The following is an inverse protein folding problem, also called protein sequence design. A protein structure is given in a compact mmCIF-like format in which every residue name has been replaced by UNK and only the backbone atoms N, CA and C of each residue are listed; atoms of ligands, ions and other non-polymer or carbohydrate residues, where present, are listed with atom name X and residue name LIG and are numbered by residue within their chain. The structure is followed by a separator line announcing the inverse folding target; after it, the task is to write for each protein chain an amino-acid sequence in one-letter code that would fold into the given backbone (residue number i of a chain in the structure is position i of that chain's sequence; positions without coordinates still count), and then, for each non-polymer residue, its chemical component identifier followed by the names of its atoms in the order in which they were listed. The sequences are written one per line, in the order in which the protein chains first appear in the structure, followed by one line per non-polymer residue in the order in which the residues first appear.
data_IF_496942588577
#
_entry.id   IF_496942588577
#
_cell.length_a   1.000
_cell.length_b   1.000
_cell.length_c   1.000
_cell.angle_alpha   90.00
_cell.angle_beta   90.00
_cell.angle_gamma   90.00
#
_symmetry.space_group_name_H-M   'P 1'
#
loop_
_entity.id
_entity.type
_entity.pdbx_description
1 polymer ?
#
# COMPACT_ATOMS: atom_id res chain seq x y z
N UNK A 1 6.13 60.05 -58.45
CA UNK A 1 7.49 59.35 -59.11
C UNK A 1 8.35 58.85 -57.55
N UNK A 2 8.40 57.72 -58.18
CA UNK A 2 9.12 56.71 -57.20
C UNK A 2 10.87 57.40 -57.37
N UNK A 3 11.13 57.44 -56.35
CA UNK A 3 12.24 57.23 -56.14
C UNK A 3 13.03 56.13 -54.87
N UNK A 4 13.50 55.38 -55.26
CA UNK A 4 14.31 54.39 -54.15
C UNK A 4 15.73 54.53 -53.69
N UNK A 5 16.72 54.41 -52.48
CA UNK A 5 17.30 52.82 -52.08
C UNK A 5 17.68 53.09 -50.49
N UNK A 6 18.18 52.16 -49.75
CA UNK A 6 19.53 51.74 -49.25
C UNK A 6 20.04 52.83 -47.92
N UNK A 7 19.97 52.19 -46.94
CA UNK A 7 20.82 51.00 -46.51
C UNK A 7 21.26 51.23 -44.44
N UNK A 8 21.24 50.11 -44.24
CA UNK A 8 21.66 49.59 -42.56
C UNK A 8 21.69 50.00 -41.55
N UNK A 9 21.30 49.39 -40.49
CA UNK A 9 21.95 48.88 -38.67
C UNK A 9 20.23 48.12 -37.96
N UNK A 10 20.36 47.01 -38.35
CA UNK A 10 21.10 46.56 -37.56
C UNK A 10 20.76 46.01 -35.70
N UNK A 11 20.42 44.86 -35.16
CA UNK A 11 20.41 44.67 -33.60
C UNK A 11 19.50 45.37 -33.16
N UNK A 12 18.23 44.44 -32.54
CA UNK A 12 18.21 44.01 -31.68
C UNK A 12 17.20 42.76 -30.97
N UNK A 13 17.56 41.39 -29.98
CA UNK A 13 17.56 40.55 -29.67
C UNK A 13 16.05 39.57 -29.39
N UNK A 14 16.12 38.56 -29.92
CA UNK A 14 14.90 37.79 -29.69
C UNK A 14 14.56 37.60 -27.95
N UNK A 15 14.35 36.58 -27.05
CA UNK A 15 13.21 35.99 -27.55
C UNK A 15 11.68 36.26 -27.24
N UNK A 16 10.58 35.42 -27.92
CA UNK A 16 9.41 34.12 -28.04
C UNK A 16 8.96 34.41 -26.44
N UNK A 17 7.51 34.99 -26.56
CA UNK A 17 6.38 34.72 -25.55
C UNK A 17 5.61 33.57 -26.16
N UNK A 18 6.26 32.41 -26.45
CA UNK A 18 4.94 30.91 -26.67
C UNK A 18 4.70 30.64 -25.34
N UNK A 19 3.30 31.10 -24.65
CA UNK A 19 2.56 30.50 -23.85
C UNK A 19 1.97 29.12 -24.34
N UNK A 20 3.38 28.38 -24.48
CA UNK A 20 2.74 26.77 -24.18
C UNK A 20 1.69 26.81 -23.19
N UNK A 21 0.56 26.33 -23.37
CA UNK A 21 -0.60 25.72 -22.61
C UNK A 21 -0.36 24.56 -23.15
N UNK A 22 0.44 23.72 -21.82
CA UNK A 22 0.53 22.75 -21.86
C UNK A 22 -0.39 21.86 -21.18
N UNK A 23 -0.89 20.98 -22.33
CA UNK A 23 -2.01 20.32 -21.76
C UNK A 23 -1.69 19.33 -21.12
N UNK A 24 -2.58 19.58 -19.95
CA UNK A 24 -1.82 18.22 -18.80
C UNK A 24 -2.62 17.41 -19.12
N UNK A 25 -2.02 16.64 -19.96
CA UNK A 25 -2.91 15.14 -20.33
C UNK A 25 -3.05 14.37 -19.35
N UNK A 26 -4.45 14.03 -19.28
CA UNK A 26 -5.18 13.45 -18.14
C UNK A 26 -4.91 12.19 -18.21
N UNK A 27 -3.47 11.82 -17.87
CA UNK A 27 -3.07 10.18 -17.77
C UNK A 27 -4.41 9.46 -17.19
N UNK A 28 -4.83 8.58 -18.21
CA UNK A 28 -6.30 8.01 -17.33
C UNK A 28 -5.76 7.09 -15.91
N UNK A 29 -6.47 7.04 -15.36
CA UNK A 29 -6.56 6.13 -13.97
C UNK A 29 -5.85 4.30 -13.96
N UNK A 30 -4.34 4.06 -13.93
CA UNK A 30 -4.11 2.63 -13.78
C UNK A 30 -5.05 1.93 -13.25
N UNK A 31 -6.01 0.75 -13.98
CA UNK A 31 -7.11 -0.13 -13.85
C UNK A 31 -5.64 -1.27 -13.85
N UNK A 32 -6.10 -1.75 -12.52
CA UNK A 32 -5.68 -3.40 -12.05
C UNK A 32 -6.59 -4.53 -12.22
N UNK A 33 -6.46 -5.03 -13.47
CA UNK A 33 -6.94 -6.65 -13.83
C UNK A 33 -6.86 -7.36 -13.02
N UNK A 34 -7.48 -8.36 -12.61
CA UNK A 34 -7.27 -9.48 -11.77
C UNK A 34 -5.91 -10.62 -12.04
N UNK A 35 -6.06 -10.46 -13.70
CA UNK A 35 -4.73 -11.11 -13.92
C UNK A 35 -3.44 -10.45 -13.51
N UNK A 36 -3.18 -8.90 -13.62
CA UNK A 36 -2.35 -8.50 -13.47
C UNK A 36 -1.73 -8.42 -11.50
N UNK A 37 -3.23 -8.47 -11.00
CA UNK A 37 -2.56 -8.58 -9.87
C UNK A 37 -2.77 -9.74 -9.20
N UNK A 38 -2.85 -10.92 -9.72
CA UNK A 38 -2.32 -12.47 -9.89
C UNK A 38 -0.47 -12.23 -10.39
N UNK A 39 -0.32 -12.07 -11.12
CA UNK A 39 1.01 -11.78 -11.48
C UNK A 39 1.89 -11.34 -10.68
N UNK A 40 1.70 -10.41 -10.30
CA UNK A 40 2.01 -9.36 -9.47
C UNK A 40 2.76 -10.04 -7.88
N UNK A 41 1.21 -10.72 -7.58
CA UNK A 41 1.49 -11.46 -6.50
C UNK A 41 2.42 -12.74 -6.58
N UNK A 42 2.79 -13.29 -7.42
CA UNK A 42 3.24 -14.68 -7.93
C UNK A 42 5.09 -14.14 -8.00
N UNK A 43 5.18 -12.84 -8.66
CA UNK A 43 6.32 -12.32 -8.61
C UNK A 43 6.78 -11.92 -7.27
N UNK A 44 5.79 -11.06 -6.49
CA UNK A 44 6.55 -10.95 -5.03
C UNK A 44 6.59 -12.26 -4.08
N UNK A 45 5.89 -13.45 -4.71
CA UNK A 45 6.15 -15.12 -3.67
C UNK A 45 7.92 -15.21 -4.00
N UNK A 46 8.12 -14.65 -5.73
CA UNK A 46 9.40 -15.69 -5.88
C UNK A 46 10.34 -14.46 -5.18
N UNK A 47 10.53 -13.52 -5.47
CA UNK A 47 11.22 -12.05 -4.48
C UNK A 47 11.23 -11.86 -2.81
N UNK A 48 10.26 -12.79 -2.32
CA UNK A 48 10.26 -13.02 -0.53
C UNK A 48 11.00 -14.41 -1.10
N UNK A 49 10.95 -15.15 -1.44
CA UNK A 49 11.25 -16.40 -1.36
C UNK A 49 13.01 -16.27 -1.33
N UNK A 50 13.60 -15.20 -2.27
CA UNK A 50 14.97 -14.56 -2.28
C UNK A 50 15.40 -14.06 -1.23
N UNK A 51 14.64 -13.54 -0.50
CA UNK A 51 14.77 -13.03 1.00
C UNK A 51 15.42 -11.85 0.50
N UNK A 52 14.65 -10.95 -0.57
CA UNK A 52 14.72 -9.88 -0.77
C UNK A 52 14.10 -8.64 0.19
N UNK A 53 13.37 -8.57 0.47
CA UNK A 53 12.23 -8.48 1.94
C UNK A 53 12.81 -8.23 2.92
N UNK A 54 12.34 -7.45 3.90
CA UNK A 54 12.47 -7.33 5.61
C UNK A 54 11.62 -6.46 6.06
N UNK A 55 10.79 -6.73 6.61
CA UNK A 55 9.20 -6.52 7.80
C UNK A 55 8.41 -5.67 6.03
N UNK A 56 8.53 -6.57 4.99
CA UNK A 56 7.33 -5.98 3.97
C UNK A 56 8.19 -5.14 3.12
N UNK A 57 9.28 -4.74 3.28
CA UNK A 57 10.14 -3.73 2.38
C UNK A 57 11.62 -4.31 1.57
N UNK A 58 11.52 -3.70 0.72
CA UNK A 58 12.52 -4.68 -0.30
C UNK A 58 13.74 -4.17 0.52
N UNK A 59 15.05 -4.52 0.37
CA UNK A 59 16.23 -4.28 0.72
C UNK A 59 17.15 -3.53 0.00
N UNK A 60 16.70 -3.57 -1.40
CA UNK A 60 17.12 -2.82 -2.27
C UNK A 60 15.36 -1.94 -2.42
N UNK A 61 15.38 -0.24 -2.71
CA UNK A 61 14.55 0.43 -3.06
C UNK A 61 14.38 0.14 -4.83
N UNK A 62 15.34 -0.63 -5.21
CA UNK A 62 15.26 -0.45 -6.97
C UNK A 62 14.63 -1.88 -6.98
N UNK A 63 14.31 -2.46 -6.19
CA UNK A 63 13.35 -4.05 -6.60
C UNK A 63 12.27 -3.73 -6.73
N UNK A 64 11.41 -2.44 -6.68
CA UNK A 64 10.54 -2.02 -6.86
C UNK A 64 10.14 -1.46 -8.78
N UNK A 65 11.25 -1.11 -9.30
CA UNK A 65 11.36 -1.14 -10.45
C UNK A 65 12.09 -2.40 -11.41
N UNK A 66 12.55 -2.79 -10.73
CA UNK A 66 12.68 -4.39 -11.16
C UNK A 66 11.77 -5.47 -11.32
N UNK A 67 10.53 -5.08 -10.66
CA UNK A 67 8.95 -6.13 -10.27
C UNK A 67 8.82 -5.15 -11.43
N UNK A 68 8.87 -4.15 -11.37
CA UNK A 68 7.78 -3.29 -12.56
C UNK A 68 8.09 -3.35 -13.80
N UNK A 69 9.19 -3.66 -14.12
CA UNK A 69 10.49 -4.15 -15.42
C UNK A 69 9.54 -5.63 -15.72
N UNK A 70 9.49 -6.64 -14.87
CA UNK A 70 8.74 -7.99 -15.03
C UNK A 70 7.45 -8.12 -15.05
N UNK A 71 7.34 -6.98 -14.88
CA UNK A 71 4.91 -7.06 -15.42
C UNK A 71 5.19 -6.56 -15.80
N UNK A 72 4.26 -7.53 -17.20
CA UNK A 72 3.60 -7.16 -18.52
C UNK A 72 2.23 -6.73 -18.05
N UNK A 73 1.96 -5.95 -18.57
CA UNK A 73 0.77 -5.28 -18.53
C UNK A 73 0.48 -4.45 -19.60
N UNK A 74 -0.13 -5.10 -20.67
CA UNK A 74 -0.31 -4.07 -21.97
C UNK A 74 -1.01 -2.95 -22.18
N UNK A 75 -2.16 -2.42 -21.50
CA UNK A 75 -2.32 -1.30 -21.06
C UNK A 75 -1.24 -0.21 -20.83
N UNK A 76 -0.55 -1.13 -20.20
CA UNK A 76 0.52 0.60 -19.32
C UNK A 76 1.52 0.42 -18.93
N UNK A 77 2.37 -0.56 -20.61
CA UNK A 77 3.97 -0.40 -20.67
C UNK A 77 4.91 0.74 -20.16
N UNK A 78 5.25 0.32 -19.33
CA UNK A 78 6.32 1.46 -18.56
C UNK A 78 5.93 1.54 -17.22
N UNK A 79 5.33 0.94 -16.39
CA UNK A 79 4.70 0.80 -15.01
C UNK A 79 5.87 1.19 -14.07
N UNK A 80 6.03 2.34 -13.20
CA UNK A 80 6.87 2.27 -12.26
C UNK A 80 6.59 1.39 -11.49
N UNK A 81 7.88 1.74 -10.84
CA UNK A 81 7.88 0.74 -9.28
C UNK A 81 7.20 1.43 -8.34
N UNK A 82 7.18 2.93 -8.16
CA UNK A 82 5.90 3.11 -7.39
C UNK A 82 4.09 2.99 -7.68
N UNK A 83 4.01 2.90 -8.55
CA UNK A 83 3.03 2.34 -9.36
C UNK A 83 2.74 0.54 -8.15
N UNK A 84 3.91 -0.21 -8.63
CA UNK A 84 3.55 -1.22 -7.76
C UNK A 84 3.75 -1.10 -6.57
N UNK A 85 4.39 -0.47 -5.78
CA UNK A 85 4.31 -0.54 -4.49
C UNK A 85 3.33 0.52 -3.75
N UNK A 86 2.72 1.35 -4.57
CA UNK A 86 1.08 1.64 -4.21
C UNK A 86 0.59 0.87 -4.06
N UNK A 87 0.66 -0.50 -5.41
CA UNK A 87 -0.95 -1.79 -5.55
C UNK A 87 -0.16 -2.58 -4.14
N UNK A 88 0.73 -2.79 -3.70
CA UNK A 88 0.86 -4.10 -3.11
C UNK A 88 0.95 -3.73 -1.30
N UNK A 89 0.53 -2.07 -1.05
CA UNK A 89 0.17 -1.50 0.22
C UNK A 89 -0.99 -1.68 0.00
N UNK A 90 -1.50 -1.27 -1.12
CA UNK A 90 -2.98 -1.46 -1.18
C UNK A 90 -3.63 -3.00 -0.89
N UNK A 91 -2.76 -3.64 -1.40
CA UNK A 91 -3.06 -5.36 -1.48
C UNK A 91 -3.02 -5.68 0.48
N UNK A 92 -2.14 -5.04 0.96
CA UNK A 92 -1.40 -5.74 2.28
C UNK A 92 -2.90 -5.32 3.08
N UNK A 93 -3.17 -4.03 3.33
CA UNK A 93 -4.16 -3.24 3.57
C UNK A 93 -5.57 -3.91 3.38
N UNK A 94 -5.57 -4.78 2.25
CA UNK A 94 -7.00 -5.62 1.99
C UNK A 94 -7.13 -6.79 3.05
N UNK A 95 -5.32 -7.45 2.62
CA UNK A 95 -5.39 -8.59 4.02
C UNK A 95 -5.56 -8.59 5.34
N UNK A 96 -5.12 -7.40 5.75
CA UNK A 96 -5.37 -7.03 7.20
C UNK A 96 -6.52 -6.59 7.30
N UNK A 97 -7.70 -6.17 6.69
CA UNK A 97 -8.80 -6.06 6.40
C UNK A 97 -9.79 -7.16 6.48
N UNK A 98 -9.15 -8.36 5.58
CA UNK A 98 -9.56 -9.17 5.48
C UNK A 98 -9.18 -10.70 6.81
N UNK A 99 -8.29 -10.67 7.43
CA UNK A 99 -7.66 -11.27 8.63
C UNK A 99 -8.22 -10.63 9.86
N UNK A 100 -8.55 -9.53 10.02
CA UNK A 100 -9.89 -8.93 11.08
C UNK A 100 -10.90 -9.20 11.03
N UNK A 101 -11.38 -9.74 9.59
CA UNK A 101 -12.38 -10.77 9.99
C UNK A 101 -12.77 -12.00 10.21
N UNK A 102 -11.65 -12.70 9.78
CA UNK A 102 -11.11 -14.26 9.83
C UNK A 102 -10.96 -14.25 11.49
N UNK A 103 -10.46 -13.36 12.03
CA UNK A 103 -10.18 -13.71 13.45
C UNK A 103 -11.62 -12.86 14.10
N UNK A 104 -12.72 -12.55 13.43
CA UNK A 104 -13.83 -12.45 14.31
C UNK A 104 -14.40 -13.76 15.00
N UNK A 105 -15.29 -13.62 16.63
CA UNK A 105 -15.66 -14.88 17.04
C UNK A 105 -16.89 -14.95 17.12
N UNK A 106 -17.86 -15.80 17.10
CA UNK A 106 -19.43 -15.62 17.76
C UNK A 106 -19.87 -15.52 16.34
N UNK A 107 -19.35 -15.63 15.37
CA UNK A 107 -20.34 -15.22 13.92
C UNK A 107 -19.94 -16.23 13.12
N UNK A 108 -20.60 -16.56 11.60
CA UNK A 108 -20.80 -17.61 10.92
C UNK A 108 -19.65 -17.78 10.42
N UNK A 109 -19.65 -18.24 9.42
CA UNK A 109 -18.69 -18.08 7.80
C UNK A 109 -19.30 -18.60 6.88
N UNK A 110 -19.70 -17.61 5.75
CA UNK A 110 -20.40 -18.44 4.45
C UNK A 110 -19.21 -19.00 3.20
N UNK A 111 -19.34 -20.10 3.65
CA UNK A 111 -17.97 -20.81 2.70
C UNK A 111 -18.62 -20.62 0.87
N UNK A 112 -19.68 -20.81 0.19
CA UNK A 112 -19.98 -19.85 -0.86
C UNK A 112 -19.26 -18.61 -1.69
N UNK A 113 -19.65 -17.81 -0.62
CA UNK A 113 -19.17 -16.51 -0.39
C UNK A 113 -17.47 -15.75 0.01
N UNK A 114 -17.14 -17.11 0.31
CA UNK A 114 -15.84 -17.00 1.40
C UNK A 114 -16.17 -15.59 2.22
N UNK A 115 -17.08 -15.32 3.13
CA UNK A 115 -16.81 -13.89 3.99
C UNK A 115 -17.73 -14.29 4.95
N UNK A 116 -17.96 -13.55 5.93
CA UNK A 116 -18.52 -13.28 7.50
C UNK A 116 -19.99 -13.55 7.15
N UNK A 117 -20.76 -14.82 7.73
CA UNK A 117 -22.06 -14.88 7.45
C UNK A 117 -22.99 -14.67 8.71
N UNK A 118 -23.36 -13.12 8.44
CA UNK A 118 -23.89 -12.21 9.72
C UNK A 118 -24.58 -11.20 9.19
N UNK A 119 -25.39 -10.48 9.43
CA UNK A 119 -26.59 -9.53 9.69
C UNK A 119 -26.15 -8.19 9.40
N UNK A 120 -26.87 -7.31 8.88
CA UNK A 120 -26.35 -5.86 8.41
C UNK A 120 -26.20 -5.59 9.56
N UNK A 121 -26.51 -5.42 10.92
CA UNK A 121 -25.95 -4.92 12.33
C UNK A 121 -24.97 -4.82 12.47
N UNK A 122 -24.60 -6.24 12.59
CA UNK A 122 -23.14 -6.77 12.92
C UNK A 122 -21.73 -6.03 11.53
N UNK A 123 -22.33 -5.87 10.52
CA UNK A 123 -21.60 -5.03 9.35
C UNK A 123 -21.18 -3.88 9.58
N UNK A 124 -22.23 -3.02 10.09
CA UNK A 124 -22.91 -1.75 10.20
C UNK A 124 -21.74 -1.47 11.30
N UNK A 125 -21.85 -2.40 12.78
CA UNK A 125 -21.31 -1.68 13.96
C UNK A 125 -19.57 -2.16 13.16
N UNK A 126 -19.34 -2.92 12.66
CA UNK A 126 -17.76 -3.18 12.42
C UNK A 126 -16.95 -2.64 11.32
N UNK A 127 -17.78 -2.51 10.09
CA UNK A 127 -17.23 -1.16 9.79
C UNK A 127 -17.02 -0.04 9.89
N UNK A 128 -17.81 0.46 10.89
CA UNK A 128 -17.69 1.92 11.76
C UNK A 128 -16.01 2.05 12.22
N UNK A 129 -15.39 0.52 13.06
CA UNK A 129 -14.33 0.28 13.37
C UNK A 129 -13.21 0.45 12.30
N UNK A 130 -13.62 -0.71 11.36
CA UNK A 130 -12.74 -0.91 9.95
C UNK A 130 -13.42 -0.25 8.97
N UNK A 131 -13.71 0.80 8.18
CA UNK A 131 -14.34 0.95 6.93
C UNK A 131 -13.81 -0.04 5.86
N UNK A 132 -12.75 -0.38 5.70
CA UNK A 132 -12.44 -1.41 4.85
C UNK A 132 -12.59 -2.74 4.32
N UNK A 133 -13.50 -3.50 5.67
CA UNK A 133 -13.81 -4.54 5.53
C UNK A 133 -15.18 -4.82 4.50
N UNK A 134 -16.14 -3.63 4.54
CA UNK A 134 -17.34 -3.39 3.45
C UNK A 134 -16.83 -3.86 2.38
N UNK A 135 -16.28 -4.11 1.99
CA UNK A 135 -16.03 -4.71 0.21
C UNK A 135 -15.89 -6.45 0.43
N UNK A 136 -15.74 -6.68 1.60
CA UNK A 136 -16.05 -8.31 1.61
C UNK A 136 -17.26 -8.42 1.93
N UNK A 137 -18.00 -7.60 2.27
CA UNK A 137 -19.71 -8.57 2.85
C UNK A 137 -20.30 -9.37 1.77
N UNK A 138 -20.50 -9.07 0.75
CA UNK A 138 -20.57 -10.27 -0.23
C UNK A 138 -19.50 -11.37 -1.16
N UNK A 139 -18.56 -11.31 -0.98
CA UNK A 139 -17.28 -11.92 -1.28
C UNK A 139 -16.23 -11.50 -0.53
N UNK A 140 -15.27 -12.97 -0.58
CA UNK A 140 -14.27 -13.02 0.18
C UNK A 140 -12.83 -12.43 -0.56
N UNK A 141 -11.66 -12.28 -0.16
CA UNK A 141 -10.98 -11.45 -0.20
C UNK A 141 -9.92 -12.21 -1.77
N UNK A 142 -9.43 -11.85 -3.04
CA UNK A 142 -9.46 -13.02 -4.00
C UNK A 142 -7.63 -13.31 -3.78
N UNK A 143 -7.20 -14.23 -3.78
CA UNK A 143 -5.98 -14.67 -4.30
C UNK A 143 -5.29 -14.45 -2.13
N UNK A 144 -6.53 -14.81 -1.59
CA UNK A 144 -6.32 -14.90 -0.10
C UNK A 144 -5.15 -15.75 0.18
N UNK A 145 -4.76 -17.29 -0.63
CA UNK A 145 -4.24 -18.39 0.30
C UNK A 145 -2.53 -17.48 -0.06
N UNK A 146 -2.20 -16.90 -1.07
CA UNK A 146 -0.73 -16.29 -1.40
C UNK A 146 -0.40 -14.69 -0.85
N UNK A 147 -1.64 -13.85 -0.87
CA UNK A 147 -1.19 -13.03 0.12
C UNK A 147 -1.08 -13.28 1.81
N UNK A 148 -1.56 -14.67 2.41
CA UNK A 148 -1.58 -14.98 3.41
C UNK A 148 0.19 -15.23 3.84
N UNK A 149 0.72 -15.98 2.43
CA UNK A 149 2.14 -16.77 2.33
C UNK A 149 2.96 -15.17 2.76
N UNK A 150 2.46 -14.08 1.68
CA UNK A 150 3.22 -12.96 1.69
C UNK A 150 3.82 -12.23 2.84
N UNK A 151 1.88 -11.90 3.59
CA UNK A 151 1.34 -10.89 4.64
C UNK A 151 1.82 -11.89 6.12
N UNK A 152 1.60 -12.78 6.28
CA UNK A 152 1.33 -13.13 7.49
C UNK A 152 2.86 -13.20 8.35
N UNK A 153 3.65 -13.99 7.79
CA UNK A 153 4.81 -13.61 8.40
C UNK A 153 5.83 -12.27 8.62
N UNK A 154 5.50 -11.12 7.65
CA UNK A 154 5.96 -9.86 7.81
C UNK A 154 4.99 -9.08 8.49
N UNK A 155 3.62 -9.56 8.88
CA UNK A 155 3.02 -8.76 10.11
C UNK A 155 2.95 -9.67 11.17
N UNK A 156 3.78 -10.57 11.58
CA UNK A 156 4.39 -11.38 12.96
C UNK A 156 5.67 -10.58 13.62
N UNK A 157 6.68 -9.78 12.59
CA UNK A 157 7.70 -9.04 13.25
C UNK A 157 7.54 -8.08 14.03
N UNK A 158 6.28 -7.41 13.42
CA UNK A 158 6.10 -5.71 13.99
C UNK A 158 5.52 -5.77 15.50
N UNK A 159 5.06 -6.69 16.07
CA UNK A 159 4.20 -6.49 17.51
C UNK A 159 5.13 -6.46 18.57
N UNK A 160 6.77 -6.30 18.41
CA UNK A 160 7.43 -6.71 19.52
C UNK A 160 8.01 -4.99 19.77
N UNK A 161 7.27 -3.79 19.89
CA UNK A 161 7.94 -2.89 20.37
C UNK A 161 6.84 -2.08 21.05
N UNK A 162 6.01 -2.38 21.85
CA UNK A 162 6.29 -1.84 22.98
C UNK A 162 6.82 -2.31 24.23
N UNK A 163 7.55 -1.29 24.42
CA UNK A 163 8.59 -1.20 25.42
C UNK A 163 7.83 -0.90 26.68
N UNK A 164 6.82 -1.32 27.15
CA UNK A 164 6.55 -1.22 28.51
C UNK A 164 8.29 -1.14 29.56
N UNK A 165 8.53 0.44 29.41
CA UNK A 165 9.84 0.62 30.60
C UNK A 165 9.00 0.72 32.04
N UNK A 166 8.27 0.28 32.26
CA UNK A 166 7.66 -0.28 33.57
C UNK A 166 8.75 -1.29 34.24
N UNK A 167 9.81 -0.49 34.81
CA UNK A 167 10.87 -1.38 35.78
C UNK A 167 9.90 -1.62 37.10
N UNK A 168 9.62 -2.99 37.13
CA UNK A 168 8.50 -3.58 38.70
C UNK A 168 9.79 -2.58 39.81
N UNK A 169 8.96 -2.01 40.68
CA UNK A 169 9.68 -1.67 42.11
C UNK A 169 9.99 -2.96 42.56
N UNK A 170 11.39 -3.20 43.54
CA UNK A 170 11.75 -4.60 43.74
C UNK A 170 11.41 -4.27 45.37
N UNK A 171 11.18 -5.49 45.84
CA UNK A 171 10.62 -5.66 46.71
C UNK A 171 10.94 -4.87 48.42
N UNK A 172 12.56 -4.50 47.61
CA UNK A 172 13.24 -3.67 48.98
C UNK A 172 12.44 -2.30 48.97
N UNK A 173 12.45 -1.49 48.28
CA UNK A 173 11.64 -0.17 47.84
C UNK A 173 10.41 0.05 48.56
N UNK A 174 9.38 -1.50 48.70
CA UNK A 174 7.89 -1.08 49.23
C UNK A 174 8.30 -1.38 50.97
N UNK A 175 9.23 -1.93 51.26
CA UNK A 175 9.63 -2.04 52.89
C UNK A 175 10.28 -0.51 53.49
N UNK A 176 10.96 0.24 52.41
CA UNK A 176 11.56 1.32 52.85
C UNK A 176 10.00 2.41 53.48
N UNK A 177 9.07 2.26 52.67
CA UNK A 177 8.09 3.38 52.51
C UNK A 177 7.28 3.31 53.68
N UNK A 178 7.10 2.10 54.48
CA UNK A 178 6.38 1.15 55.99
C UNK A 178 7.33 1.96 57.00
N UNK A 179 7.85 2.86 57.05
CA UNK A 179 9.23 2.52 58.41
C UNK A 179 8.89 4.62 58.71
N UNK A 180 8.32 5.01 57.38
CA UNK A 180 8.33 6.81 58.01
C UNK A 180 6.64 6.94 58.21
N UNK A 181 6.07 6.59 59.39
CA UNK A 181 5.28 7.50 59.98
C UNK A 181 3.83 7.16 59.76
N UNK A 182 2.66 7.66 60.79
CA UNK A 182 3.17 8.59 61.83
C UNK A 182 3.69 8.16 63.59
#
# INVERSE_FOLDING_TARGET
MQRRLLRSGKSLSDPFNTSSSVRMSQNPRMVWHPEDVQNLIYLLIDEYNARTFVDGKPKDPKLWQQIAQKLDIPDYPGISGVQVMGKVNSLKQDYKAFQFLKDQTGVGWDEEKDTVDADDAWWDLKSQANPNITKFKNKGLANYPELHLLFAYSTASGALRQSSVQRAPTPEECARREARGP
#
